data_IF_999012791240
#
_entry.id   IF_999012791240
#
_cell.length_a   1.000
_cell.length_b   1.000
_cell.length_c   1.000
_cell.angle_alpha   90.00
_cell.angle_beta   90.00
_cell.angle_gamma   90.00
#
_symmetry.space_group_name_H-M   'P 1'
#
loop_
_entity.id
_entity.type
_entity.pdbx_description
1 polymer ?
#
# COMPACT_ATOMS: atom_id res chain seq x y z
N UNK A 1 -19.26 10.72 -17.51
CA UNK A 1 -19.58 10.17 -16.10
C UNK A 1 -18.71 10.83 -15.32
N UNK A 2 -19.26 11.15 -13.92
CA UNK A 2 -18.49 12.28 -12.75
C UNK A 2 -17.79 11.52 -12.40
N UNK A 3 -17.15 12.49 -11.93
CA UNK A 3 -15.70 11.87 -10.91
C UNK A 3 -15.99 11.10 -9.83
N UNK A 4 -15.50 10.10 -9.37
CA UNK A 4 -15.55 9.34 -7.47
C UNK A 4 -15.21 10.32 -7.26
N UNK A 5 -16.02 10.70 -5.77
CA UNK A 5 -15.94 11.38 -4.69
C UNK A 5 -14.94 10.96 -3.74
N UNK A 6 -14.92 11.73 -2.67
CA UNK A 6 -14.69 11.33 -0.89
C UNK A 6 -15.12 9.96 -0.65
N UNK A 7 -16.77 10.21 -0.31
CA UNK A 7 -17.70 9.09 0.20
C UNK A 7 -17.71 8.24 -0.60
N UNK A 8 -17.41 7.83 -2.57
CA UNK A 8 -17.21 6.54 -3.05
C UNK A 8 -15.90 5.94 -2.20
N UNK A 9 -15.10 6.55 -2.42
CA UNK A 9 -13.89 6.38 -1.55
C UNK A 9 -13.35 5.64 -0.27
N UNK A 10 -14.55 6.32 0.68
CA UNK A 10 -14.20 6.15 2.31
C UNK A 10 -15.66 5.41 2.72
N UNK A 11 -16.56 4.69 2.27
CA UNK A 11 -17.90 4.50 2.50
C UNK A 11 -18.37 3.59 1.80
N UNK A 12 -17.81 2.98 1.35
CA UNK A 12 -17.95 1.87 0.15
C UNK A 12 -18.50 0.61 0.81
N UNK A 13 -20.02 0.51 0.79
CA UNK A 13 -20.95 -0.79 1.23
C UNK A 13 -19.83 -2.72 0.07
N UNK A 14 -20.26 -3.57 0.48
CA UNK A 14 -19.84 -4.32 -0.02
C UNK A 14 -20.11 -5.10 -1.58
N UNK A 15 -21.79 -4.55 -1.49
CA UNK A 15 -22.06 -4.91 -3.08
C UNK A 15 -22.46 -3.78 -4.28
N UNK A 16 -21.35 -2.74 -3.82
CA UNK A 16 -21.80 -1.75 -4.48
C UNK A 16 -20.33 -1.21 -5.77
N UNK A 17 -19.53 -1.99 -5.54
CA UNK A 17 -18.42 -1.92 -6.30
C UNK A 17 -17.66 -2.92 -7.50
N UNK A 18 -18.47 -2.93 -8.65
CA UNK A 18 -17.90 -3.58 -9.56
C UNK A 18 -17.20 -2.61 -10.29
N UNK A 19 -16.51 -3.23 -11.29
CA UNK A 19 -15.30 -1.86 -12.46
C UNK A 19 -15.07 -3.07 -13.12
N UNK A 20 -14.53 -2.56 -14.13
CA UNK A 20 -13.77 -2.81 -15.27
C UNK A 20 -11.85 -2.38 -15.85
N UNK A 21 -11.57 -3.35 -15.92
CA UNK A 21 -9.96 -2.96 -16.61
C UNK A 21 -9.91 -2.88 -17.90
N UNK A 22 -9.44 -1.81 -18.26
CA UNK A 22 -9.01 -1.76 -19.80
C UNK A 22 -7.79 -0.71 -20.13
N UNK A 23 -7.18 -1.26 -21.09
CA UNK A 23 -6.20 -0.48 -21.73
C UNK A 23 -5.93 1.59 -22.23
N UNK A 24 -5.83 1.85 -21.77
CA UNK A 24 -5.73 3.50 -21.57
C UNK A 24 -4.49 3.85 -22.94
N UNK A 25 -5.31 4.10 -24.08
CA UNK A 25 -4.28 4.49 -25.00
C UNK A 25 -3.71 5.50 -25.14
N UNK A 26 -3.77 6.34 -24.37
CA UNK A 26 -3.28 7.80 -23.92
C UNK A 26 -2.19 7.61 -23.23
N UNK A 27 -2.30 6.74 -22.00
CA UNK A 27 -1.25 6.60 -20.82
C UNK A 27 -0.28 5.87 -21.37
N UNK A 28 -0.99 4.47 -22.06
CA UNK A 28 -0.30 3.44 -22.58
C UNK A 28 -0.33 1.72 -21.58
N UNK A 29 -1.07 2.48 -20.12
CA UNK A 29 -1.38 1.68 -19.18
C UNK A 29 -2.33 0.83 -18.91
N UNK A 30 -2.62 -0.39 -18.04
CA UNK A 30 -4.00 -0.79 -17.73
C UNK A 30 -4.47 0.70 -16.62
N UNK A 31 -5.95 0.74 -17.12
CA UNK A 31 -6.33 1.44 -15.64
C UNK A 31 -7.63 0.50 -15.22
N UNK A 32 -8.10 0.90 -14.18
CA UNK A 32 -9.45 0.32 -13.16
C UNK A 32 -10.45 1.71 -13.48
N UNK A 33 -11.45 1.02 -13.98
CA UNK A 33 -12.39 2.31 -13.19
C UNK A 33 -13.62 1.78 -12.64
N UNK A 34 -14.27 2.15 -11.49
CA UNK A 34 -15.18 1.82 -10.57
C UNK A 34 -16.74 1.80 -11.39
N UNK A 35 -17.34 1.09 -11.53
CA UNK A 35 -18.75 1.06 -11.93
C UNK A 35 -19.58 2.69 -11.17
N UNK A 36 -20.00 3.44 -12.62
CA UNK A 36 -20.73 4.08 -12.47
C UNK A 36 -19.74 5.60 -11.86
N UNK A 37 -18.76 5.55 -11.53
CA UNK A 37 -17.62 6.95 -11.50
C UNK A 37 -16.53 6.92 -12.23
N UNK A 38 -15.78 7.72 -12.85
CA UNK A 38 -14.54 7.78 -13.30
C UNK A 38 -13.55 8.54 -12.18
N UNK A 39 -12.11 7.56 -12.18
CA UNK A 39 -10.93 8.17 -11.02
C UNK A 39 -10.38 9.28 -11.98
N UNK A 40 -10.15 10.06 -10.61
CA UNK A 40 -9.02 11.08 -11.63
C UNK A 40 -7.65 10.69 -11.34
N UNK A 41 -7.11 10.57 -12.60
CA UNK A 41 -5.65 9.95 -12.79
C UNK A 41 -4.74 11.44 -12.54
N UNK A 42 -4.29 11.66 -11.28
CA UNK A 42 -3.91 12.96 -10.83
C UNK A 42 -2.09 12.33 -11.41
N UNK A 43 -1.37 13.88 -12.13
CA UNK A 43 -0.26 13.64 -12.23
C UNK A 43 0.72 13.64 -11.20
N UNK A 44 1.75 13.62 -11.41
CA UNK A 44 2.74 13.43 -10.18
C UNK A 44 2.64 14.74 -9.44
N UNK A 45 3.03 16.14 -9.91
CA UNK A 45 2.61 17.49 -9.36
C UNK A 45 1.17 17.72 -9.32
N UNK A 46 0.30 17.32 -9.58
CA UNK A 46 -0.78 17.68 -8.71
C UNK A 46 -1.59 16.96 -7.54
N UNK A 47 -0.83 15.59 -7.65
CA UNK A 47 -0.58 14.68 -6.17
C UNK A 47 0.30 14.93 -5.41
N UNK A 48 1.57 15.67 -5.49
CA UNK A 48 2.45 16.34 -4.51
C UNK A 48 1.75 17.48 -3.79
N UNK A 49 1.24 18.34 -4.41
CA UNK A 49 0.65 19.16 -4.12
C UNK A 49 -0.42 19.21 -3.32
N UNK A 50 -1.52 18.36 -4.15
CA UNK A 50 -2.24 17.72 -2.89
C UNK A 50 -1.81 17.16 -0.88
N UNK A 51 -1.04 16.25 -1.28
CA UNK A 51 -0.65 15.65 -0.34
C UNK A 51 0.70 16.86 0.82
N UNK A 52 0.92 17.43 0.20
CA UNK A 52 1.73 18.55 0.72
C UNK A 52 0.68 19.74 1.56
N UNK A 53 -0.60 19.74 1.01
CA UNK A 53 -1.29 19.99 1.80
C UNK A 53 -2.21 19.76 2.83
N UNK A 54 -2.42 18.26 2.53
CA UNK A 54 -2.91 17.10 3.45
C UNK A 54 -1.79 17.40 4.84
N UNK A 55 -0.68 17.15 4.60
CA UNK A 55 0.57 16.91 5.24
C UNK A 55 0.89 15.29 5.31
N UNK A 56 1.42 14.84 6.55
CA UNK A 56 2.32 13.28 5.93
C UNK A 56 1.15 12.64 6.15
N UNK A 57 1.73 11.38 5.15
CA UNK A 57 0.67 10.00 5.24
C UNK A 57 1.48 9.10 5.95
N UNK A 58 1.02 8.15 6.42
CA UNK A 58 1.72 7.30 7.67
C UNK A 58 1.15 5.56 6.81
N UNK A 59 2.21 4.73 6.17
CA UNK A 59 1.64 3.46 5.63
C UNK A 59 2.05 2.21 6.67
N UNK A 60 1.32 1.42 7.59
CA UNK A 60 1.57 0.67 8.63
C UNK A 60 1.16 -0.47 7.73
N UNK A 61 1.80 -1.68 7.32
CA UNK A 61 1.52 -2.74 6.69
C UNK A 61 2.55 -3.92 5.57
N UNK A 62 2.36 -4.80 5.76
CA UNK A 62 2.69 -5.97 5.39
C UNK A 62 3.85 -5.81 3.85
N UNK A 63 4.32 -7.08 3.21
CA UNK A 63 5.02 -6.48 2.19
C UNK A 63 4.00 -6.37 0.68
N UNK A 64 2.47 -6.12 0.51
CA UNK A 64 2.03 -5.48 -0.28
C UNK A 64 1.82 -3.92 0.08
N UNK A 65 1.57 -3.80 1.18
CA UNK A 65 1.61 -2.31 1.56
C UNK A 65 2.71 -1.80 1.45
N UNK A 66 4.28 -2.70 1.55
CA UNK A 66 5.48 -1.67 1.17
C UNK A 66 5.80 -1.92 -0.03
N UNK A 67 5.38 -2.32 -1.12
CA UNK A 67 5.42 -2.15 -2.83
C UNK A 67 4.31 -1.16 -2.85
N UNK A 68 2.97 -1.18 -2.50
CA UNK A 68 2.22 0.04 -3.12
C UNK A 68 3.14 1.26 -2.71
N UNK A 69 3.89 1.39 -1.53
CA UNK A 69 4.14 2.57 -1.08
C UNK A 69 5.91 3.09 -2.08
N UNK A 70 6.30 1.32 -2.21
CA UNK A 70 7.87 1.98 -3.42
C UNK A 70 7.08 2.56 -4.45
N UNK A 71 6.28 1.97 -5.30
CA UNK A 71 5.21 2.61 -6.22
C UNK A 71 4.66 4.25 -6.20
N UNK A 72 4.29 4.20 -5.22
CA UNK A 72 3.89 5.82 -4.74
C UNK A 72 5.45 6.67 -4.76
N UNK A 73 6.12 6.41 -4.05
CA UNK A 73 7.40 6.63 -3.91
C UNK A 73 8.48 7.40 -5.66
N UNK A 74 8.10 6.26 -6.36
CA UNK A 74 8.22 6.87 -7.35
C UNK A 74 7.66 7.52 -8.03
N UNK A 75 6.69 7.64 -8.28
CA UNK A 75 5.65 8.34 -8.86
C UNK A 75 5.69 9.37 -8.55
N UNK A 76 5.80 9.99 -7.33
CA UNK A 76 5.67 11.05 -6.19
C UNK A 76 7.29 12.12 -6.99
N UNK A 77 8.23 11.33 -7.21
CA UNK A 77 9.63 11.66 -7.54
C UNK A 77 9.68 12.19 -8.71
N UNK A 78 9.29 10.97 -9.87
CA UNK A 78 9.49 10.93 -11.08
C UNK A 78 8.51 11.89 -11.50
N UNK A 79 7.39 11.97 -11.02
CA UNK A 79 6.22 12.41 -11.70
C UNK A 79 4.87 11.33 -12.54
N UNK A 80 5.60 10.37 -12.42
CA UNK A 80 4.82 8.94 -13.78
C UNK A 80 4.87 7.83 -13.10
N UNK A 81 3.98 6.67 -13.20
CA UNK A 81 4.44 5.71 -12.28
C UNK A 81 5.13 4.77 -13.66
N UNK A 82 6.11 3.40 -13.02
CA UNK A 82 7.00 3.02 -13.76
C UNK A 82 6.05 1.78 -14.77
N UNK A 83 7.45 2.20 -15.83
CA UNK A 83 6.19 0.84 -17.38
C UNK A 83 5.79 0.05 -16.45
N UNK A 84 4.30 -0.79 -16.75
CA UNK A 84 4.34 -1.81 -16.23
C UNK A 84 4.44 -3.29 -16.44
N UNK A 85 5.67 -3.13 -17.48
CA UNK A 85 5.99 -4.27 -18.19
C UNK A 85 7.90 -3.96 -17.85
N UNK A 86 8.38 -3.36 -17.16
CA UNK A 86 9.78 -2.64 -17.16
C UNK A 86 10.11 -3.96 -16.25
N UNK A 87 9.69 -5.19 -16.62
CA UNK A 87 10.40 -6.28 -15.82
C UNK A 87 11.29 -6.04 -14.38
N UNK A 88 12.61 -6.44 -14.81
CA UNK A 88 13.55 -6.61 -13.73
C UNK A 88 14.01 -4.98 -13.17
N UNK A 89 13.57 -3.92 -14.06
CA UNK A 89 13.39 -2.37 -13.75
C UNK A 89 12.13 -2.58 -12.93
N UNK A 90 11.20 -2.86 -12.36
CA UNK A 90 10.09 -2.39 -11.07
C UNK A 90 10.79 -2.53 -10.34
N UNK A 91 10.35 -1.38 -9.20
CA UNK A 91 10.30 -1.72 -7.84
C UNK A 91 9.43 -2.77 -7.06
N UNK A 92 8.30 -2.90 -7.58
CA UNK A 92 7.27 -4.12 -7.96
C UNK A 92 7.48 -5.67 -7.83
N UNK A 93 8.59 -5.51 -8.71
CA UNK A 93 9.57 -7.31 -9.20
C UNK A 93 9.91 -7.51 -7.66
N UNK A 94 9.08 -8.52 -7.07
CA UNK A 94 9.12 -9.38 -6.15
C UNK A 94 10.43 -10.51 -6.42
N UNK A 95 10.37 -10.85 -7.59
CA UNK A 95 11.70 -11.70 -7.41
C UNK A 95 13.26 -11.36 -7.59
N UNK A 96 12.81 -9.70 -8.05
CA UNK A 96 14.44 -9.36 -7.58
C UNK A 96 14.98 -9.25 -6.58
N UNK A 97 14.35 -9.00 -5.21
CA UNK A 97 14.10 -9.29 -3.99
C UNK A 97 13.27 -10.53 -3.19
N UNK A 98 13.26 -11.13 -3.53
CA UNK A 98 12.64 -13.11 -3.25
C UNK A 98 13.30 -13.65 -3.97
N UNK A 99 14.92 -13.97 -4.03
CA UNK A 99 15.26 -14.78 -4.82
C UNK A 99 14.97 -15.96 -3.79
N UNK A 100 14.80 -17.51 -4.17
CA UNK A 100 14.38 -18.33 -3.28
C UNK A 100 15.73 -18.67 -1.83
N UNK A 101 15.30 -18.15 -0.95
CA UNK A 101 16.36 -18.43 -0.18
C UNK A 101 17.22 -19.74 0.00
N UNK A 102 18.39 -19.03 0.71
CA UNK A 102 19.36 -20.65 0.13
C UNK A 102 18.57 -21.74 0.61
N UNK A 103 18.77 -22.98 -0.56
CA UNK A 103 18.16 -24.31 -0.31
C UNK A 103 19.24 -25.24 0.51
N UNK A 104 19.32 -24.74 2.06
CA UNK A 104 19.91 -25.18 2.87
C UNK A 104 20.38 -23.82 3.91
N UNK A 105 20.99 -23.95 4.74
CA UNK A 105 21.54 -22.86 5.85
C UNK A 105 20.20 -22.67 7.12
N UNK A 106 21.30 -21.96 8.37
CA UNK A 106 20.55 -21.82 9.36
C UNK A 106 19.92 -20.45 9.67
N UNK A 107 18.86 -20.67 9.94
CA UNK A 107 17.88 -19.42 10.67
C UNK A 107 18.36 -18.10 10.20
N UNK A 108 19.56 -17.72 10.69
CA UNK A 108 20.63 -16.74 10.78
C UNK A 108 21.11 -16.59 9.15
N UNK A 109 21.13 -17.29 8.66
CA UNK A 109 22.14 -17.18 7.14
C UNK A 109 21.02 -16.58 6.35
N UNK A 110 19.93 -17.61 6.33
CA UNK A 110 18.60 -17.21 5.90
C UNK A 110 18.03 -15.94 6.36
N UNK A 111 17.90 -15.20 7.28
CA UNK A 111 17.72 -13.83 7.34
C UNK A 111 18.72 -12.63 7.06
N UNK A 112 19.92 -13.28 7.43
CA UNK A 112 20.57 -12.58 6.53
C UNK A 112 20.71 -11.84 5.14
N UNK A 113 20.51 -13.29 4.35
CA UNK A 113 20.48 -12.87 3.16
C UNK A 113 19.11 -12.34 2.55
N UNK A 114 17.90 -12.32 3.55
CA UNK A 114 16.77 -11.46 3.16
C UNK A 114 17.13 -10.40 3.19
N UNK A 115 17.78 -10.28 4.71
CA UNK A 115 18.92 -8.60 4.85
C UNK A 115 19.28 -7.78 3.79
N UNK A 116 20.01 -8.42 3.04
CA UNK A 116 20.62 -8.32 1.97
C UNK A 116 19.61 -7.85 0.54
N UNK A 117 19.20 -8.85 0.65
CA UNK A 117 17.97 -8.18 -1.12
C UNK A 117 17.10 -7.14 -0.75
N UNK A 118 15.97 -7.28 0.98
CA UNK A 118 15.71 -6.03 1.23
C UNK A 118 16.10 -4.41 0.98
N UNK A 119 17.79 -4.52 1.36
CA UNK A 119 18.52 -3.67 1.88
C UNK A 119 18.87 -2.98 -0.16
N UNK A 120 19.60 -3.94 -1.01
CA UNK A 120 19.34 -3.31 -2.20
C UNK A 120 18.02 -3.33 -2.54
N UNK A 121 16.62 -3.65 -1.96
CA UNK A 121 15.35 -3.26 -2.72
C UNK A 121 14.89 -1.28 -2.31
N UNK A 122 15.65 -1.32 -1.01
CA UNK A 122 15.52 -0.14 -0.52
C UNK A 122 16.37 1.09 -1.07
N UNK A 123 17.88 0.50 -1.48
CA UNK A 123 18.99 1.36 -1.98
C UNK A 123 18.79 1.68 -3.27
N UNK A 124 17.63 0.92 -4.71
CA UNK A 124 17.18 0.86 -5.40
C UNK A 124 16.28 2.28 -5.22
N UNK A 125 14.89 1.86 -4.70
CA UNK A 125 14.17 2.97 -4.46
C UNK A 125 14.78 4.34 -4.10
N UNK A 126 16.26 4.48 -2.82
CA UNK A 126 16.49 5.59 -2.92
C UNK A 126 17.06 6.25 -4.10
N UNK A 127 17.62 5.57 -5.04
CA UNK A 127 18.55 6.04 -6.29
C UNK A 127 17.79 6.28 -7.24
N UNK A 128 16.35 5.61 -7.22
CA UNK A 128 15.04 6.78 -8.47
C UNK A 128 14.79 8.11 -7.52
N UNK A 129 14.56 7.86 -6.16
CA UNK A 129 14.24 9.02 -5.54
C UNK A 129 15.31 10.60 -6.35
N UNK A 130 16.62 10.17 -5.40
CA UNK A 130 17.53 11.05 -5.90
C UNK A 130 17.74 11.41 -7.18
N UNK A 131 17.83 10.58 -8.43
CA UNK A 131 17.91 10.49 -9.62
C UNK A 131 16.72 11.38 -9.99
N UNK A 132 15.44 11.55 -10.03
CA UNK A 132 14.38 12.02 -10.02
C UNK A 132 13.87 13.45 -9.88
N UNK A 133 14.29 13.51 -7.95
CA UNK A 133 14.30 15.06 -7.67
C UNK A 133 15.49 14.80 -6.68
N UNK A 134 16.74 15.51 -7.76
CA UNK A 134 17.95 15.97 -7.44
C UNK A 134 18.04 16.61 -6.66
N UNK A 135 18.63 17.23 -5.01
CA UNK A 135 18.54 18.08 -3.78
C UNK A 135 17.02 18.37 -3.29
N UNK A 136 16.12 17.85 -3.97
CA UNK A 136 14.90 18.06 -3.64
C UNK A 136 14.12 16.69 -2.78
N UNK A 137 14.40 15.34 -2.99
CA UNK A 137 13.77 14.35 -2.30
C UNK A 137 15.11 13.35 -1.73
N UNK A 138 14.23 12.72 -0.45
CA UNK A 138 15.43 11.96 0.05
C UNK A 138 14.13 10.88 0.66
N UNK A 139 15.17 9.81 0.63
CA UNK A 139 14.37 8.82 0.79
C UNK A 139 15.46 8.00 2.84
N UNK A 140 14.65 7.96 3.49
CA UNK A 140 15.34 7.30 4.75
C UNK A 140 14.83 5.81 4.68
N UNK A 141 15.68 5.37 5.35
CA UNK A 141 14.98 3.74 5.36
C UNK A 141 15.97 2.70 6.40
N UNK A 142 15.26 2.68 7.14
CA UNK A 142 15.95 1.28 8.31
C UNK A 142 15.14 -0.04 7.42
N UNK A 143 15.93 -1.38 7.81
CA UNK A 143 15.39 -2.75 6.62
C UNK A 143 15.56 -3.65 7.94
N UNK A 144 15.65 -3.25 9.18
CA UNK A 144 16.32 -4.84 10.49
C UNK A 144 14.29 -5.28 10.31
N UNK A 145 14.24 -5.86 9.71
CA UNK A 145 13.24 -7.19 10.13
C UNK A 145 13.14 -8.02 11.04
N UNK A 146 14.33 -8.52 11.39
CA UNK A 146 14.58 -9.24 12.67
C UNK A 146 14.03 -8.42 13.89
N UNK A 147 14.26 -7.20 14.11
CA UNK A 147 13.42 -6.85 15.02
C UNK A 147 12.18 -5.97 14.50
N UNK A 148 11.54 -6.00 14.10
CA UNK A 148 10.23 -5.37 13.29
C UNK A 148 10.83 -4.09 13.21
N UNK A 149 11.56 -3.36 13.11
CA UNK A 149 11.87 -2.24 12.46
C UNK A 149 12.17 -1.83 11.15
N UNK A 150 11.57 -2.49 10.55
CA UNK A 150 11.61 -2.15 8.61
C UNK A 150 10.85 -0.93 8.80
N UNK A 151 11.40 0.35 8.62
CA UNK A 151 10.01 1.72 8.38
C UNK A 151 11.54 2.20 6.91
N UNK A 152 10.47 3.27 6.38
CA UNK A 152 10.79 4.67 5.48
C UNK A 152 10.33 6.18 5.82
N UNK A 153 10.83 6.96 5.39
CA UNK A 153 10.36 7.97 4.93
C UNK A 153 10.96 8.62 4.05
N UNK A 154 9.93 8.99 3.00
CA UNK A 154 9.78 10.06 1.97
C UNK A 154 9.65 11.75 2.08
N UNK A 155 10.86 12.18 1.73
CA UNK A 155 10.71 13.53 2.29
C UNK A 155 10.82 14.59 0.93
N UNK A 156 9.88 14.97 0.11
CA UNK A 156 9.90 15.70 -1.26
C UNK A 156 9.67 16.87 -1.17
N UNK A 157 10.38 18.14 -1.50
CA UNK A 157 10.27 19.46 -1.53
C UNK A 157 10.14 20.03 -3.06
N UNK A 158 8.79 20.92 -2.94
CA UNK A 158 8.79 21.32 -4.23
C UNK A 158 9.49 22.52 -4.59
N UNK A 159 10.33 22.31 -6.08
CA UNK A 159 10.80 23.13 -6.09
C UNK A 159 10.37 25.22 -5.97
N UNK A 160 9.18 25.28 -6.74
CA UNK A 160 8.20 25.97 -7.14
C UNK A 160 7.65 26.94 -5.72
N UNK A 161 7.28 26.21 -4.75
CA UNK A 161 6.63 26.77 -3.48
C UNK A 161 7.34 26.22 -2.12
N UNK A 162 8.57 25.49 -2.05
CA UNK A 162 9.22 24.57 -0.91
C UNK A 162 8.12 23.75 -0.28
N UNK A 163 6.95 23.62 -0.27
CA UNK A 163 5.88 22.73 -0.11
C UNK A 163 6.41 21.20 0.50
N UNK A 164 6.50 20.87 1.07
CA UNK A 164 6.69 19.07 1.47
C UNK A 164 5.67 18.30 1.32
N UNK A 165 6.23 17.15 0.92
CA UNK A 165 5.55 15.86 0.82
C UNK A 165 6.28 15.33 1.75
N UNK A 166 5.68 14.15 2.54
CA UNK A 166 6.35 13.79 3.59
C UNK A 166 5.26 12.47 3.38
N UNK A 167 5.74 10.99 3.14
CA UNK A 167 4.94 9.63 3.37
C UNK A 167 5.91 8.87 4.67
N UNK A 168 5.57 8.27 5.45
CA UNK A 168 5.97 7.23 6.15
C UNK A 168 5.79 5.75 5.89
N UNK A 169 6.53 4.94 5.78
CA UNK A 169 6.13 3.48 5.91
C UNK A 169 6.68 2.56 6.92
N UNK A 170 5.92 1.33 8.16
CA UNK A 170 6.17 0.89 8.94
C UNK A 170 5.84 -0.56 8.04
N UNK A 171 6.83 -1.54 8.29
CA UNK A 171 6.62 -2.77 8.05
C UNK A 171 5.67 -3.69 9.53
N UNK A 172 4.47 -4.52 9.30
CA UNK A 172 3.70 -5.19 10.17
C UNK A 172 4.14 -6.62 9.40
N UNK A 173 4.36 -7.95 9.71
CA UNK A 173 3.91 -8.67 9.07
C UNK A 173 2.80 -9.16 9.19
N UNK A 174 1.99 -9.12 10.51
CA UNK A 174 0.65 -9.08 10.81
C UNK A 174 0.06 -8.22 11.45
N UNK A 175 -0.95 -8.01 11.48
CA UNK A 175 -1.65 -6.52 12.34
C UNK A 175 -2.41 -7.16 13.20
N UNK A 176 -1.78 -8.04 13.93
CA UNK A 176 -1.80 -8.35 15.68
C UNK A 176 -1.48 -7.05 16.64
N UNK A 177 -2.14 -7.53 17.78
CA UNK A 177 -1.93 -5.96 18.72
C UNK A 177 -0.47 -5.44 18.89
N UNK A 178 0.22 -6.52 19.09
CA UNK A 178 1.66 -6.02 19.26
C UNK A 178 2.22 -5.20 18.11
N UNK A 179 2.32 -6.04 16.98
CA UNK A 179 2.82 -5.54 16.29
C UNK A 179 2.58 -3.90 15.48
N UNK A 180 1.15 -4.12 15.81
CA UNK A 180 0.27 -2.97 15.79
C UNK A 180 0.87 -1.60 16.89
N UNK A 181 1.00 -2.25 17.47
CA UNK A 181 1.42 -1.00 18.92
C UNK A 181 3.11 -0.19 18.43
N UNK A 182 3.76 -1.35 18.45
CA UNK A 182 4.98 -0.81 17.84
C UNK A 182 5.10 0.07 17.18
N UNK A 183 4.33 0.08 15.78
CA UNK A 183 4.24 0.78 14.19
C UNK A 183 3.50 2.00 14.44
N UNK A 184 2.37 1.75 15.47
CA UNK A 184 1.82 3.06 15.41
C UNK A 184 2.54 3.86 16.64
N UNK A 185 3.27 3.53 17.97
CA UNK A 185 3.80 4.40 18.43
C UNK A 185 5.31 4.91 17.91
N UNK A 186 5.48 4.20 17.00
CA UNK A 186 6.85 4.93 16.20
C UNK A 186 6.31 5.92 15.16
N UNK A 187 5.16 5.94 14.66
CA UNK A 187 4.48 6.57 13.61
C UNK A 187 4.21 8.10 14.60
N UNK A 188 3.69 8.17 15.86
CA UNK A 188 3.29 9.01 16.62
C UNK A 188 4.61 9.75 17.25
N UNK A 189 5.35 9.14 17.37
CA UNK A 189 6.54 9.60 17.84
C UNK A 189 7.32 10.46 16.45
N UNK A 190 6.97 10.62 15.19
CA UNK A 190 7.27 11.52 14.22
C UNK A 190 7.02 13.30 14.79
N UNK A 191 7.80 14.25 14.68
CA UNK A 191 7.76 15.41 15.12
C UNK A 191 6.21 15.87 14.27
N UNK A 192 5.96 15.76 13.19
CA UNK A 192 4.56 15.97 12.54
C UNK A 192 3.87 14.61 11.89
N UNK A 193 2.76 14.19 12.99
CA UNK A 193 2.04 13.47 13.25
C UNK A 193 1.30 13.56 12.10
N UNK A 194 1.25 12.41 11.59
CA UNK A 194 0.34 12.49 9.83
C UNK A 194 -1.57 12.10 10.46
N UNK A 195 -1.72 13.06 9.94
CA UNK A 195 -3.33 13.65 9.65
C UNK A 195 -3.91 12.23 8.81
N UNK A 196 -3.37 11.05 8.47
CA UNK A 196 -3.89 10.14 7.77
C UNK A 196 -2.74 8.97 8.26
N UNK A 197 -3.54 7.67 8.58
CA UNK A 197 -2.67 6.48 8.84
C UNK A 197 -3.35 5.83 8.09
N UNK A 198 -3.03 4.77 7.01
CA UNK A 198 -3.39 3.56 6.56
C UNK A 198 -2.89 2.39 7.18
N UNK A 199 -4.00 1.12 7.39
CA UNK A 199 -3.46 0.36 8.38
C UNK A 199 -3.61 -1.09 7.02
N UNK A 200 -2.80 -2.19 6.93
CA UNK A 200 -2.87 -3.29 6.25
C UNK A 200 -2.44 -4.10 6.53
N UNK A 201 -2.53 -5.66 7.41
CA UNK A 201 -2.09 -6.72 7.11
C UNK A 201 -2.77 -7.88 7.89
N UNK A 202 -3.89 -7.73 7.42
CA UNK A 202 -4.76 -8.69 7.68
C UNK A 202 -4.62 -10.55 7.53
N UNK A 203 -3.61 -11.25 6.55
CA UNK A 203 -3.38 -12.11 6.01
C UNK A 203 -2.05 -12.00 5.93
N UNK A 204 -1.22 -13.68 6.17
CA UNK A 204 -0.12 -13.81 5.71
C UNK A 204 0.00 -15.16 5.01
N UNK A 205 0.19 -15.31 3.76
CA UNK A 205 0.90 -16.33 2.81
C UNK A 205 1.68 -17.01 2.86
N UNK A 206 1.60 -18.10 3.47
CA UNK A 206 2.87 -19.34 3.35
C UNK A 206 2.60 -20.55 2.88
N UNK A 207 3.70 -21.55 3.10
CA UNK A 207 3.61 -22.77 1.94
C UNK A 207 2.70 -24.04 2.63
N UNK A 208 2.16 -23.13 4.03
CA UNK A 208 1.24 -23.72 4.37
C UNK A 208 -0.09 -23.12 4.56
N UNK A 209 -0.15 -22.36 3.45
CA UNK A 209 -1.49 -21.89 2.99
C UNK A 209 -1.63 -20.50 3.69
N UNK A 210 -3.31 -19.46 3.43
CA UNK A 210 -3.36 -18.25 4.08
C UNK A 210 -3.74 -18.30 5.00
N UNK A 211 -3.25 -17.77 6.40
CA UNK A 211 -3.73 -17.41 7.62
C UNK A 211 -4.13 -16.19 7.66
N UNK A 212 -5.09 -15.74 8.61
CA UNK A 212 -6.26 -14.73 8.42
C UNK A 212 -5.19 -14.43 9.75
N UNK A 213 -4.95 -13.09 10.71
CA UNK A 213 -5.13 -12.86 11.27
C UNK A 213 -6.53 -12.79 12.49
N UNK A 214 -6.32 -13.68 13.75
CA UNK A 214 -7.42 -13.64 14.86
C UNK A 214 -8.03 -12.43 15.06
N UNK A 215 -6.67 -11.09 15.25
CA UNK A 215 -6.83 -10.04 15.94
C UNK A 215 -7.08 -8.52 15.36
N UNK A 216 -7.44 -8.60 14.52
CA UNK A 216 -7.33 -7.54 13.31
C UNK A 216 -8.60 -6.18 14.15
N UNK A 217 -9.68 -6.77 14.62
CA UNK A 217 -10.69 -5.90 15.21
C UNK A 217 -10.26 -5.33 16.38
N UNK A 218 -9.97 -6.30 17.41
CA UNK A 218 -9.06 -5.46 18.57
C UNK A 218 -7.92 -4.72 17.91
N UNK A 219 -6.97 -5.08 17.48
CA UNK A 219 -5.87 -3.87 16.94
C UNK A 219 -6.60 -2.73 16.12
N UNK A 220 -7.43 -3.03 15.63
CA UNK A 220 -8.43 -1.54 14.75
C UNK A 220 -8.77 -0.79 16.16
N UNK A 221 -9.59 -1.46 16.95
CA UNK A 221 -10.06 -0.32 18.31
C UNK A 221 -8.93 -0.03 18.84
N UNK A 222 -8.14 -0.60 19.07
CA UNK A 222 -6.56 0.00 19.88
C UNK A 222 -6.14 1.11 19.10
N UNK A 223 -5.97 1.01 17.85
CA UNK A 223 -5.48 2.03 16.72
C UNK A 223 -6.32 3.15 16.98
N UNK A 224 -7.92 3.01 17.55
CA UNK A 224 -8.79 4.41 16.71
C UNK A 224 -8.83 4.74 17.93
N UNK A 225 -8.89 4.27 19.38
CA UNK A 225 -8.53 4.90 20.70
C UNK A 225 -7.59 5.91 20.54
N UNK A 226 -6.36 5.25 19.87
CA UNK A 226 -5.14 5.89 20.67
C UNK A 226 -4.73 7.33 19.85
N UNK A 227 -5.30 6.88 18.57
CA UNK A 227 -4.87 8.48 17.69
C UNK A 227 -5.80 9.33 18.09
N UNK A 228 -4.83 10.58 17.91
CA UNK A 228 -5.47 11.99 17.99
C UNK A 228 -6.60 12.20 17.38
N UNK A 229 -7.44 12.81 17.68
CA UNK A 229 -8.90 13.14 16.80
C UNK A 229 -8.43 13.67 15.25
N UNK A 230 -7.37 14.40 15.19
CA UNK A 230 -6.87 14.93 13.67
C UNK A 230 -6.54 13.95 12.98
N UNK A 231 -6.24 12.26 12.98
CA UNK A 231 -5.47 11.80 12.68
C UNK A 231 -7.23 10.81 12.18
N UNK A 232 -6.76 10.99 10.87
CA UNK A 232 -7.85 9.70 10.08
C UNK A 232 -7.14 8.55 10.05
N UNK A 233 -7.81 7.29 11.02
CA UNK A 233 -7.26 5.96 10.35
C UNK A 233 -8.19 5.24 9.14
N UNK A 234 -7.50 4.27 8.22
CA UNK A 234 -7.66 4.00 6.69
C UNK A 234 -7.54 2.37 7.32
N UNK A 235 -8.17 2.20 7.38
CA UNK A 235 -8.35 0.35 6.89
C UNK A 235 -8.57 -0.07 5.05
N UNK A 236 -7.06 -0.40 4.60
CA UNK A 236 -7.12 -1.05 3.39
C UNK A 236 -7.60 -2.01 3.48
N UNK A 237 -8.41 -2.60 2.52
CA UNK A 237 -8.56 -4.22 2.88
C UNK A 237 -7.93 -5.31 2.52
N UNK A 238 -7.99 -6.42 2.86
CA UNK A 238 -7.61 -7.89 2.57
C UNK A 238 -8.13 -7.85 1.14
N UNK A 239 -7.10 -8.63 0.26
CA UNK A 239 -7.25 -9.19 -0.84
C UNK A 239 -5.81 -10.37 -1.35
N UNK A 240 -6.87 -10.87 -2.00
CA UNK A 240 -6.29 -12.41 -2.21
C UNK A 240 -5.92 -12.53 -3.72
N UNK A 241 -5.06 -12.70 -4.70
CA UNK A 241 -4.67 -12.95 -6.13
C UNK A 241 -5.07 -14.60 -6.26
N UNK A 242 -4.89 -15.28 -5.11
CA UNK A 242 -4.85 -16.87 -5.03
C UNK A 242 -6.92 -17.22 -4.82
N UNK A 243 -7.37 -18.08 -6.11
CA UNK A 243 -8.55 -17.99 -6.24
C UNK A 243 -8.84 -19.51 -4.73
N UNK A 244 -7.88 -20.69 -4.75
CA UNK A 244 -8.31 -20.97 -3.31
C UNK A 244 -8.47 -20.04 -2.01
N UNK A 245 -7.92 -18.75 -1.65
CA UNK A 245 -8.05 -18.41 -0.74
C UNK A 245 -9.41 -17.31 -0.78
N UNK A 246 -9.70 -17.04 -1.79
CA UNK A 246 -10.38 -15.76 -2.01
C UNK A 246 -11.92 -15.93 -1.30
N UNK A 247 -12.58 -16.94 -0.88
CA UNK A 247 -13.73 -17.45 -0.04
C UNK A 247 -13.27 -16.98 1.43
N UNK A 248 -11.86 -17.60 2.00
CA UNK A 248 -11.82 -17.33 3.28
C UNK A 248 -11.47 -16.03 3.79
N UNK A 249 -10.81 -14.89 2.57
CA UNK A 249 -10.34 -13.67 2.80
C UNK A 249 -11.79 -12.95 2.70
N UNK A 250 -12.55 -13.23 1.63
CA UNK A 250 -13.65 -12.56 1.57
C UNK A 250 -14.63 -12.22 2.64
N UNK A 251 -14.64 -13.84 3.70
CA UNK A 251 -15.61 -13.79 4.81
C UNK A 251 -15.00 -13.21 5.88
N UNK A 252 -13.71 -13.19 5.77
CA UNK A 252 -12.99 -12.59 7.15
C UNK A 252 -12.69 -10.90 7.12
N UNK A 253 -12.68 -10.29 5.87
CA UNK A 253 -12.55 -9.03 5.31
C UNK A 253 -14.16 -8.70 5.59
N UNK A 254 -15.59 -9.25 5.29
CA UNK A 254 -16.68 -9.10 5.69
C UNK A 254 -17.19 -8.64 6.68
N UNK A 255 -16.05 -9.75 7.81
CA UNK A 255 -16.75 -9.46 8.98
C UNK A 255 -15.48 -8.39 9.86
N UNK A 256 -13.81 -8.00 9.06
CA UNK A 256 -13.90 -6.71 9.79
C UNK A 256 -14.33 -5.10 9.69
N UNK A 257 -15.27 -5.51 8.08
CA UNK A 257 -16.17 -4.16 7.69
C UNK A 257 -17.14 -4.24 8.55
N UNK A 258 -18.16 -5.14 8.64
CA UNK A 258 -19.27 -5.13 9.74
C UNK A 258 -18.37 -4.93 11.25
N UNK A 259 -17.32 -5.02 11.96
CA UNK A 259 -16.92 -4.53 13.01
C UNK A 259 -16.53 -2.98 13.03
N UNK A 260 -16.01 -2.66 11.91
CA UNK A 260 -15.66 -1.50 11.67
C UNK A 260 -16.82 -0.71 11.80
N UNK A 261 -17.73 -0.72 10.77
CA UNK A 261 -19.29 -0.22 10.76
C UNK A 261 -20.27 -0.39 11.91
N UNK A 262 -19.82 -1.02 12.65
CA UNK A 262 -20.68 -1.04 14.12
C UNK A 262 -20.17 -0.73 15.25
N UNK A 263 -19.01 -0.04 15.45
CA UNK A 263 -18.33 -0.23 16.58
C UNK A 263 -17.02 1.14 16.38
N UNK A 264 -16.29 1.62 14.87
CA UNK A 264 -15.50 2.11 14.59
C UNK A 264 -15.85 3.50 13.60
N UNK A 265 -17.28 4.61 13.86
CA UNK A 265 -17.56 5.20 13.23
C UNK A 265 -16.59 6.10 12.40
N UNK A 266 -15.54 6.42 12.93
CA UNK A 266 -14.67 7.36 12.34
C UNK A 266 -13.46 6.45 11.31
N UNK A 267 -13.41 5.28 11.42
CA UNK A 267 -12.39 4.49 10.52
C UNK A 267 -12.83 4.52 9.16
N UNK A 268 -12.16 4.70 8.19
CA UNK A 268 -12.67 4.56 6.66
C UNK A 268 -11.89 3.41 6.52
N UNK A 269 -12.60 2.75 4.62
CA UNK A 269 -12.12 1.72 4.29
C UNK A 269 -11.52 1.93 3.05
N UNK A 270 -10.53 1.63 2.90
CA UNK A 270 -10.15 2.08 1.44
C UNK A 270 -9.97 0.28 0.85
N UNK A 271 -10.90 0.63 -0.08
CA UNK A 271 -11.33 -0.96 -1.12
C UNK A 271 -10.41 -1.20 -2.23
N UNK A 272 -9.45 -2.17 -2.04
CA UNK A 272 -8.57 -2.84 -2.60
C UNK A 272 -9.14 -4.18 -3.84
N UNK A 273 -10.18 -4.65 -2.90
CA UNK A 273 -10.96 -5.54 -3.59
C UNK A 273 -11.37 -5.77 -4.78
N UNK A 274 -12.17 -4.34 -4.71
CA UNK A 274 -13.05 -4.32 -6.02
C UNK A 274 -12.39 -4.74 -7.91
N UNK A 275 -10.88 -3.78 -7.59
CA UNK A 275 -9.77 -3.83 -8.46
C UNK A 275 -9.57 -5.24 -8.47
N UNK A 276 -8.77 -6.17 -7.60
CA UNK A 276 -8.54 -7.50 -7.82
C UNK A 276 -9.61 -7.95 -8.27
N UNK A 277 -10.60 -8.20 -7.45
CA UNK A 277 -12.17 -8.84 -8.20
C UNK A 277 -12.35 -8.26 -9.75
N UNK A 278 -12.50 -7.33 -10.40
CA UNK A 278 -12.91 -7.08 -11.37
C UNK A 278 -11.29 -7.75 -12.80
N UNK A 279 -10.11 -7.48 -11.83
CA UNK A 279 -9.01 -7.92 -13.02
C UNK A 279 -9.22 -9.43 -12.87
N UNK A 280 -9.27 -9.76 -12.07
CA UNK A 280 -9.54 -11.73 -11.87
C UNK A 280 -10.61 -11.96 -12.72
N UNK A 281 -11.76 -11.67 -12.42
CA UNK A 281 -12.94 -11.79 -13.65
C UNK A 281 -12.84 -11.52 -14.78
N UNK A 282 -12.01 -10.60 -15.49
CA UNK A 282 -11.54 -10.24 -17.07
C UNK A 282 -10.29 -11.60 -17.21
N UNK A 283 -10.17 -12.09 -16.68
CA UNK A 283 -9.06 -12.86 -16.58
C UNK A 283 -7.71 -12.30 -16.85
N UNK A 284 -7.40 -11.64 -16.13
CA UNK A 284 -5.87 -10.61 -16.23
C UNK A 284 -4.83 -11.35 -14.69
N UNK A 285 -3.51 -11.61 -15.60
CA UNK A 285 -2.68 -11.48 -14.69
C UNK A 285 -2.36 -10.56 -13.76
N UNK A 286 -3.11 -10.42 -12.30
CA UNK A 286 -2.50 -9.95 -11.51
C UNK A 286 -1.45 -9.35 -10.58
N UNK A 287 -0.64 -10.89 -10.87
CA UNK A 287 0.32 -10.96 -9.83
C UNK A 287 1.77 -11.50 -10.35
N UNK A 288 3.06 -11.51 -10.14
CA UNK A 288 4.19 -11.90 -10.55
C UNK A 288 4.24 -13.43 -10.86
N UNK A 289 3.32 -13.95 -10.36
CA UNK A 289 3.07 -15.69 -10.83
C UNK A 289 1.79 -16.43 -10.38
N UNK A 290 1.47 -17.72 -10.72
CA UNK A 290 0.23 -18.33 -9.90
C UNK A 290 1.15 -18.51 -8.48
N UNK A 291 1.98 -18.16 -7.65
CA UNK A 291 2.93 -18.55 -6.58
C UNK A 291 3.00 -17.28 -5.54
N UNK A 292 2.33 -16.04 -5.85
CA UNK A 292 3.23 -15.06 -5.20
C UNK A 292 1.77 -14.03 -5.07
N UNK A 293 1.72 -13.37 -3.92
CA UNK A 293 0.36 -12.81 -3.66
C UNK A 293 1.26 -11.24 -3.66
N UNK A 294 2.09 -10.99 -4.44
CA UNK A 294 2.41 -9.86 -4.92
C UNK A 294 1.69 -9.12 -6.09
N UNK A 295 1.44 -8.46 -6.30
CA UNK A 295 0.85 -7.83 -7.48
C UNK A 295 2.10 -7.45 -8.56
N UNK A 296 1.41 -7.53 -9.54
CA UNK A 296 2.42 -6.07 -11.08
C UNK A 296 1.94 -5.01 -10.35
N UNK A 297 3.16 -4.10 -11.08
CA UNK A 297 3.09 -2.79 -10.79
C UNK A 297 1.90 -2.30 -11.44
N UNK A 298 1.62 -2.75 -12.41
CA UNK A 298 -0.02 -2.05 -12.97
C UNK A 298 -0.72 -1.95 -11.59
N UNK A 299 -1.16 -2.91 -10.63
CA UNK A 299 -2.08 -2.82 -9.61
C UNK A 299 -1.53 -1.87 -8.57
N UNK A 300 -0.35 -1.94 -9.05
CA UNK A 300 0.01 -0.73 -7.47
C UNK A 300 -0.42 0.41 -7.79
N UNK A 301 -0.32 1.14 -9.25
CA UNK A 301 -0.46 2.30 -9.46
C UNK A 301 -2.03 2.32 -9.58
N UNK A 302 -2.93 1.41 -9.80
CA UNK A 302 -4.15 1.66 -9.59
C UNK A 302 -4.76 1.88 -8.08
N UNK A 303 -4.58 0.49 -7.04
CA UNK A 303 -4.24 0.85 -5.66
C UNK A 303 -4.47 2.34 -5.43
N UNK A 304 -2.76 2.86 -5.28
CA UNK A 304 -2.11 4.68 -5.51
C UNK A 304 -3.18 5.71 -6.72
N UNK A 305 -3.82 5.27 -7.26
CA UNK A 305 -5.02 6.31 -8.42
C UNK A 305 -6.15 6.21 -7.38
N UNK A 306 -6.25 4.57 -6.73
CA UNK A 306 -7.73 4.91 -6.02
C UNK A 306 -7.28 5.66 -4.53
N UNK A 307 -6.30 5.68 -4.08
CA UNK A 307 -6.19 5.66 -2.64
C UNK A 307 -5.54 7.76 -3.05
N UNK A 308 -4.89 8.19 -4.08
CA UNK A 308 -5.22 9.54 -4.57
C UNK A 308 -6.33 10.30 -4.51
N UNK A 309 -7.56 9.11 -5.12
CA UNK A 309 -8.71 9.67 -5.27
C UNK A 309 -9.46 10.23 -4.57
N UNK A 310 -9.19 9.47 -3.03
CA UNK A 310 -9.97 9.58 -2.39
C UNK A 310 -9.23 10.69 -1.16
N UNK A 311 -7.84 10.79 -1.12
CA UNK A 311 -7.23 12.01 -0.44
C UNK A 311 -7.32 13.11 -0.90
N UNK A 312 -7.25 13.32 -2.43
CA UNK A 312 -7.10 14.42 -2.93
C UNK A 312 -8.48 15.04 -3.71
N UNK A 313 -9.63 14.30 -3.43
CA UNK A 313 -10.60 15.14 -4.05
C UNK A 313 -10.92 16.91 -3.23
#
# INVERSE_FOLDING_TARGET
MPYCDKAWGWKAPLEAYQGHIYYDRFTRLLAFEPDGCALRRLGGAVARRCLAQLGPVAFIGDSVTRYQFLTLVHFLASGVYQYPLDGKRSLSNVYKHRVGGPKGGTPEEKSAHYARLYTQLWEEAKAQVEAHAPGRGRLFFSHDRVSQREHAHLELTSKKTGAKTDLYYNFIARANLSSVQGAVEWVLSKKDRPPLLLLSACAHYGEDGATMVKDVTESLQWVAQRLPPETQLVWRTCTTPLPEFRATVDVAEAAIRAFIAAHLPRVAVHDLRSLATAALDQGMLITWSARTVHFRQWVYEQFNDLLLNVICD
#
